data_IF_139040426900
#
_entry.id   IF_139040426900
#
_cell.length_a   1.000
_cell.length_b   1.000
_cell.length_c   1.000
_cell.angle_alpha   90.00
_cell.angle_beta   90.00
_cell.angle_gamma   90.00
#
_symmetry.space_group_name_H-M   'P 1'
#
loop_
_entity.id
_entity.type
_entity.pdbx_description
1 polymer ?
#
# COMPACT_ATOMS: atom_id res chain seq x y z
N UNK A 1 5.43 -52.29 -0.65
CA UNK A 1 5.76 -50.84 -0.09
C UNK A 1 6.01 -50.03 0.62
N UNK A 2 6.51 -50.30 1.48
CA UNK A 2 6.58 -49.22 2.52
C UNK A 2 5.52 -48.12 2.76
N UNK A 3 4.78 -47.55 3.88
CA UNK A 3 3.86 -47.14 4.45
C UNK A 3 4.73 -45.10 4.44
N UNK A 4 6.10 -45.45 4.77
CA UNK A 4 7.04 -44.67 4.94
C UNK A 4 7.18 -43.77 3.34
N UNK A 5 7.55 -44.89 2.65
CA UNK A 5 7.39 -44.28 1.11
C UNK A 5 6.30 -43.15 0.72
N UNK A 6 5.04 -44.14 1.03
CA UNK A 6 3.32 -43.39 0.65
C UNK A 6 3.25 -41.86 1.72
N UNK A 7 4.17 -41.49 2.65
CA UNK A 7 3.95 -40.19 3.62
C UNK A 7 4.81 -39.63 3.26
N UNK A 8 6.38 -39.77 2.50
CA UNK A 8 6.58 -39.04 1.83
C UNK A 8 6.54 -37.99 0.44
N UNK A 9 5.83 -39.08 -0.74
CA UNK A 9 5.48 -38.98 -1.61
C UNK A 9 3.96 -37.88 -1.94
N UNK A 10 3.32 -38.19 -0.55
CA UNK A 10 2.04 -37.44 -0.16
C UNK A 10 2.64 -35.70 0.48
N UNK A 11 3.87 -35.31 0.21
CA UNK A 11 3.92 -34.02 0.77
C UNK A 11 3.11 -32.98 -0.35
N UNK A 12 2.65 -31.93 0.67
CA UNK A 12 1.77 -31.04 0.10
C UNK A 12 2.47 -30.12 -0.91
N UNK A 13 1.91 -29.34 -1.93
CA UNK A 13 2.42 -28.39 -3.04
C UNK A 13 3.44 -27.14 -2.11
N UNK A 14 4.40 -26.79 -3.04
CA UNK A 14 5.57 -26.23 -2.59
C UNK A 14 5.16 -24.75 -3.18
N UNK A 15 5.78 -23.90 -2.83
CA UNK A 15 5.57 -22.11 -3.60
C UNK A 15 6.22 -22.09 -4.36
N UNK A 16 5.38 -21.51 -5.72
CA UNK A 16 5.44 -21.61 -6.94
C UNK A 16 7.63 -20.76 -7.23
N UNK A 17 8.05 -20.14 -6.71
CA UNK A 17 9.06 -19.87 -6.14
C UNK A 17 10.21 -20.88 -6.10
N UNK A 18 10.23 -22.54 -5.94
CA UNK A 18 10.85 -23.48 -4.87
C UNK A 18 11.28 -24.07 -6.05
N UNK A 19 10.25 -24.03 -7.60
CA UNK A 19 11.05 -24.83 -8.71
C UNK A 19 12.37 -24.45 -9.49
N UNK A 20 12.70 -22.94 -9.89
CA UNK A 20 13.63 -22.08 -10.36
C UNK A 20 15.09 -21.88 -9.22
N UNK A 21 14.64 -22.04 -7.91
CA UNK A 21 15.93 -21.77 -6.94
C UNK A 21 16.86 -22.71 -6.97
N UNK A 22 16.93 -24.11 -6.97
CA UNK A 22 17.81 -25.01 -7.23
C UNK A 22 18.71 -24.63 -8.29
N UNK A 23 17.85 -24.24 -9.49
CA UNK A 23 19.10 -23.90 -10.49
C UNK A 23 19.84 -22.26 -10.28
N UNK A 24 19.44 -21.07 -9.66
CA UNK A 24 19.94 -20.27 -9.20
C UNK A 24 20.69 -20.76 -8.24
N UNK A 25 20.54 -21.51 -7.37
CA UNK A 25 21.83 -21.75 -6.27
C UNK A 25 22.80 -22.63 -6.88
N UNK A 26 22.71 -23.11 -7.84
CA UNK A 26 23.51 -23.81 -8.25
C UNK A 26 24.43 -22.96 -9.57
N UNK A 27 24.09 -21.82 -9.86
CA UNK A 27 24.55 -21.21 -11.07
C UNK A 27 25.46 -19.79 -10.19
N UNK A 28 25.06 -19.35 -8.59
CA UNK A 28 25.38 -18.80 -8.19
C UNK A 28 24.55 -17.87 -8.29
N UNK A 29 23.76 -17.07 -6.81
CA UNK A 29 23.06 -15.91 -6.43
C UNK A 29 23.75 -14.78 -7.03
N UNK A 30 23.33 -13.91 -8.08
CA UNK A 30 23.74 -12.40 -8.04
C UNK A 30 24.09 -11.87 -6.73
N UNK A 31 25.40 -11.44 -6.63
CA UNK A 31 25.63 -10.42 -5.66
C UNK A 31 25.43 -9.10 -5.83
N UNK A 32 24.04 -9.20 -4.72
CA UNK A 32 23.84 -7.95 -4.15
C UNK A 32 24.84 -6.99 -2.88
N UNK A 33 25.53 -6.09 -3.21
CA UNK A 33 26.72 -5.64 -2.49
C UNK A 33 26.25 -5.63 -1.01
N UNK A 34 26.83 -4.87 -0.40
CA UNK A 34 26.92 -4.64 1.18
C UNK A 34 25.50 -4.02 1.63
N UNK A 35 24.76 -3.16 0.53
CA UNK A 35 23.96 -2.12 0.61
C UNK A 35 22.91 -2.58 0.48
N UNK A 36 21.73 -2.55 0.88
CA UNK A 36 19.96 -3.09 0.08
C UNK A 36 20.01 -1.74 -1.14
N UNK A 37 19.59 -2.43 -2.09
CA UNK A 37 19.56 -1.15 -3.20
C UNK A 37 18.49 -0.38 -2.81
N UNK A 38 18.12 0.83 -2.57
CA UNK A 38 16.88 1.70 -2.62
C UNK A 38 16.01 2.22 -3.38
N UNK A 39 14.73 1.96 -3.29
CA UNK A 39 13.76 1.38 -3.90
C UNK A 39 13.51 3.24 -4.87
N UNK A 40 13.10 3.92 -6.21
CA UNK A 40 12.52 4.01 -6.82
C UNK A 40 11.04 4.64 -5.85
N UNK A 41 10.82 5.91 -5.80
CA UNK A 41 9.98 6.23 -5.18
C UNK A 41 9.01 6.46 -6.71
N UNK A 42 7.54 5.87 -6.63
CA UNK A 42 6.74 6.01 -7.79
C UNK A 42 5.31 6.87 -7.20
N UNK A 43 4.97 7.63 -8.48
CA UNK A 43 3.76 7.96 -8.06
C UNK A 43 2.66 7.35 -8.06
N UNK A 44 1.22 7.73 -7.97
CA UNK A 44 0.30 7.09 -7.82
C UNK A 44 -0.21 6.47 -9.38
N UNK A 45 0.08 7.77 -10.54
CA UNK A 45 -0.08 7.64 -11.91
C UNK A 45 0.83 6.30 -12.66
N UNK A 46 2.04 6.62 -12.29
CA UNK A 46 3.27 5.44 -12.55
C UNK A 46 3.15 4.80 -12.32
N UNK A 47 2.39 4.38 -11.12
CA UNK A 47 1.65 2.89 -10.28
C UNK A 47 0.74 1.93 -11.25
N UNK A 48 -0.12 3.32 -11.38
CA UNK A 48 -1.52 2.72 -12.01
C UNK A 48 -0.96 1.79 -13.74
N UNK A 49 -0.30 3.06 -14.63
CA UNK A 49 0.22 2.38 -15.41
C UNK A 49 0.77 1.04 -15.73
N UNK A 50 1.76 0.82 -14.30
CA UNK A 50 2.92 -0.11 -14.23
C UNK A 50 1.66 -1.30 -13.94
N UNK A 51 0.81 -0.89 -13.47
CA UNK A 51 -0.73 -2.54 -12.96
C UNK A 51 -0.60 -2.62 -14.37
N UNK A 52 -1.11 -1.48 -15.17
CA UNK A 52 -1.92 -1.52 -16.61
C UNK A 52 -0.66 -2.62 -17.35
N UNK A 53 0.29 -2.25 -17.16
CA UNK A 53 1.71 -3.01 -18.14
C UNK A 53 1.71 -4.53 -17.11
N UNK A 54 0.92 -5.24 -16.07
CA UNK A 54 0.82 -6.00 -15.71
C UNK A 54 1.58 -6.21 -14.36
N UNK A 55 2.52 -4.92 -13.74
CA UNK A 55 3.00 -4.97 -12.91
C UNK A 55 2.15 -5.84 -11.24
N UNK A 56 2.92 -6.25 -10.25
CA UNK A 56 2.21 -6.74 -9.09
C UNK A 56 1.87 -5.31 -7.76
N UNK A 57 1.29 -5.14 -7.38
CA UNK A 57 1.28 -3.98 -6.10
C UNK A 57 1.18 -5.17 -4.84
N UNK A 58 2.39 -5.15 -3.94
CA UNK A 58 1.96 -5.85 -2.66
C UNK A 58 1.93 -4.68 -1.62
N UNK A 59 1.04 -4.24 -1.10
CA UNK A 59 0.72 -3.22 0.02
C UNK A 59 1.32 -4.15 1.26
N UNK A 60 1.83 -3.50 1.99
CA UNK A 60 2.79 -3.88 3.29
C UNK A 60 2.26 -3.32 4.77
N UNK A 61 1.25 -2.82 4.38
CA UNK A 61 0.38 -2.22 5.36
C UNK A 61 -0.41 -3.20 6.02
N UNK A 62 -0.38 -3.16 7.83
CA UNK A 62 -1.37 -4.35 8.13
C UNK A 62 -3.14 -4.44 7.89
N UNK A 63 -3.11 -5.66 7.90
CA UNK A 63 -4.90 -5.92 7.45
C UNK A 63 -5.53 -4.55 7.35
N UNK A 64 -6.07 -4.58 9.41
CA UNK A 64 -6.45 -3.49 9.26
C UNK A 64 -6.99 -2.37 8.23
N UNK A 65 -5.43 -1.99 8.14
CA UNK A 65 -5.48 -0.46 7.42
C UNK A 65 -5.46 -0.84 5.40
N UNK A 66 -5.00 -1.86 5.18
CA UNK A 66 -6.08 -2.28 4.01
C UNK A 66 -7.21 -2.48 3.81
N UNK A 67 -8.10 -2.27 4.70
CA UNK A 67 -9.40 -2.95 4.96
C UNK A 67 -9.72 -1.63 5.05
N UNK A 68 -9.23 -0.65 5.91
CA UNK A 68 -9.90 0.74 5.44
C UNK A 68 -9.72 1.21 4.27
N UNK A 69 -9.06 0.57 3.15
CA UNK A 69 -9.10 1.82 2.12
C UNK A 69 -7.78 1.00 1.08
N UNK A 70 -7.95 0.72 -0.17
CA UNK A 70 -6.28 0.47 -0.80
C UNK A 70 -6.50 0.15 -2.22
N UNK A 71 -5.47 -0.29 -2.42
CA UNK A 71 -5.28 0.32 -4.48
C UNK A 71 -6.15 -1.21 -5.07
N UNK A 72 -7.10 -0.73 -5.62
CA UNK A 72 -7.74 -2.07 -6.24
C UNK A 72 -7.18 -2.84 -7.33
N UNK A 73 -6.84 -3.98 -6.85
CA UNK A 73 -5.92 -5.27 -7.25
C UNK A 73 -4.66 -5.67 -6.74
N UNK A 74 -4.40 -4.70 -6.10
CA UNK A 74 -3.30 -5.06 -5.18
C UNK A 74 -3.29 -6.27 -3.75
N UNK A 75 -2.39 -6.90 -3.88
CA UNK A 75 -2.08 -7.55 -2.64
C UNK A 75 -2.02 -7.21 -0.95
N UNK A 76 -3.02 -7.81 -0.34
CA UNK A 76 -2.57 -7.70 1.13
C UNK A 76 -1.71 -8.38 1.82
N UNK A 77 -0.61 -7.89 1.82
CA UNK A 77 0.62 -8.58 2.87
C UNK A 77 1.48 -7.83 3.19
N UNK A 78 1.01 -7.87 4.58
CA UNK A 78 1.15 -6.62 5.78
C UNK A 78 2.97 -7.27 6.23
N UNK A 79 3.58 -6.44 6.96
CA UNK A 79 4.83 -6.70 7.23
C UNK A 79 4.91 -7.06 8.65
N UNK A 80 3.83 -7.58 9.18
CA UNK A 80 3.68 -8.39 10.38
C UNK A 80 3.48 -9.37 9.86
N UNK A 81 3.62 -9.67 8.77
CA UNK A 81 3.63 -12.01 8.52
C UNK A 81 4.68 -11.44 7.57
N UNK A 82 5.31 -13.18 7.49
CA UNK A 82 6.47 -13.33 6.39
C UNK A 82 6.01 -13.14 4.78
N UNK A 83 5.97 -11.45 4.38
CA UNK A 83 6.18 -11.18 2.98
C UNK A 83 6.48 -11.91 2.17
N UNK A 84 7.74 -12.92 2.53
CA UNK A 84 8.01 -13.44 1.17
C UNK A 84 7.44 -14.75 0.97
N UNK A 85 6.98 -14.90 2.18
CA UNK A 85 6.11 -16.71 2.08
C UNK A 85 5.57 -16.13 1.44
N UNK A 86 3.90 -15.21 1.67
CA UNK A 86 3.40 -15.05 0.73
C UNK A 86 3.24 -14.37 -0.78
N UNK A 87 4.56 -13.66 -0.76
CA UNK A 87 4.65 -12.97 -1.88
C UNK A 87 5.05 -14.47 -2.69
N UNK A 88 5.92 -15.08 -2.76
CA UNK A 88 6.49 -16.45 -2.74
C UNK A 88 5.17 -17.45 -3.35
N UNK A 89 4.49 -17.50 -3.15
CA UNK A 89 3.31 -18.08 -3.42
C UNK A 89 2.13 -17.14 -4.04
N UNK A 90 2.06 -16.04 -4.80
CA UNK A 90 1.09 -15.38 -5.26
C UNK A 90 1.47 -14.39 -6.08
N UNK A 91 2.71 -14.39 -6.36
CA UNK A 91 3.26 -13.65 -7.61
C UNK A 91 4.39 -14.73 -8.15
N UNK A 92 4.07 -14.42 -9.79
CA UNK A 92 5.38 -15.16 -10.13
C UNK A 92 6.50 -14.69 -10.54
N UNK A 93 7.96 -14.77 -10.54
CA UNK A 93 8.78 -14.71 -10.69
C UNK A 93 9.54 -14.16 -12.19
N UNK A 94 9.55 -12.52 -11.96
CA UNK A 94 10.04 -12.08 -13.82
C UNK A 94 8.78 -10.81 -13.15
N UNK A 95 7.67 -10.97 -12.39
CA UNK A 95 6.63 -10.24 -12.67
C UNK A 95 7.34 -8.96 -11.92
N UNK A 96 7.06 -7.79 -12.92
CA UNK A 96 7.31 -6.79 -12.02
C UNK A 96 6.59 -6.26 -10.39
N UNK A 97 7.58 -5.50 -9.50
CA UNK A 97 6.73 -5.92 -8.35
C UNK A 97 6.77 -4.40 -7.24
N UNK A 98 5.89 -3.74 -6.89
CA UNK A 98 5.92 -2.29 -6.11
C UNK A 98 5.34 -2.81 -4.82
N UNK A 99 5.85 -2.12 -4.25
CA UNK A 99 5.73 -2.17 -2.95
C UNK A 99 4.26 -1.11 -2.83
N UNK A 100 3.90 -0.98 -1.93
CA UNK A 100 2.63 0.23 -1.73
C UNK A 100 2.50 -0.10 -0.21
N UNK A 101 2.18 1.44 0.44
CA UNK A 101 2.09 1.90 1.76
C UNK A 101 2.92 1.67 2.62
N UNK A 102 2.47 2.12 4.27
CA UNK A 102 3.23 1.82 5.32
C UNK A 102 4.64 2.66 5.09
N UNK A 103 5.69 2.55 5.81
CA UNK A 103 7.12 3.29 5.84
C UNK A 103 8.37 2.95 5.11
N UNK A 104 8.81 3.55 4.73
CA UNK A 104 10.37 3.39 3.62
C UNK A 104 10.94 1.90 4.95
N UNK A 105 11.10 2.29 6.44
CA UNK A 105 11.36 0.89 7.16
C UNK A 105 11.09 -0.42 6.71
N UNK A 106 9.70 -0.27 6.50
CA UNK A 106 8.84 -1.40 6.56
C UNK A 106 9.15 -1.86 5.03
N UNK A 107 8.88 -0.97 3.86
CA UNK A 107 9.83 -1.37 2.36
C UNK A 107 11.07 -1.04 2.52
N UNK A 108 12.52 -1.00 2.89
CA UNK A 108 13.21 -1.78 2.76
C UNK A 108 13.02 -3.23 4.08
N UNK A 109 12.28 -4.03 5.08
CA UNK A 109 12.78 -5.05 5.38
C UNK A 109 11.69 -5.71 4.11
N UNK A 110 10.56 -5.38 4.17
CA UNK A 110 10.14 -6.21 3.44
C UNK A 110 10.84 -6.83 1.58
N UNK A 111 11.19 -5.70 1.18
CA UNK A 111 12.48 -5.82 0.26
C UNK A 111 13.66 -7.13 0.69
N UNK A 112 14.14 -6.70 1.95
CA UNK A 112 15.27 -7.62 2.27
C UNK A 112 14.48 -9.45 2.10
N UNK A 113 13.30 -9.36 2.46
CA UNK A 113 13.01 -10.51 2.73
C UNK A 113 12.24 -11.12 1.25
N UNK A 114 12.28 -10.39 0.03
CA UNK A 114 12.30 -10.60 -1.19
C UNK A 114 13.48 -10.68 -1.93
N UNK A 115 14.65 -10.09 -1.15
CA UNK A 115 15.55 -10.60 -1.80
C UNK A 115 15.91 -12.22 -1.63
N UNK A 116 15.84 -12.44 -0.17
CA UNK A 116 16.03 -14.14 -0.02
C UNK A 116 15.18 -14.93 -1.05
N UNK A 117 14.69 -14.85 -1.38
CA UNK A 117 13.21 -15.83 -2.35
C UNK A 117 13.89 -15.53 -3.53
N UNK A 118 14.74 -14.79 -4.03
CA UNK A 118 15.28 -14.32 -5.77
C UNK A 118 14.02 -13.64 -6.38
N UNK A 119 13.36 -12.40 -5.11
CA UNK A 119 12.64 -10.96 -5.83
C UNK A 119 13.61 -10.05 -5.99
N UNK A 120 14.62 -10.18 -7.25
CA UNK A 120 15.57 -9.19 -7.19
C UNK A 120 15.48 -7.85 -7.87
N UNK A 121 14.18 -7.96 -8.34
CA UNK A 121 13.84 -6.92 -9.14
C UNK A 121 12.20 -6.40 -8.96
N UNK A 122 12.43 -5.39 -8.00
CA UNK A 122 11.67 -4.61 -7.14
C UNK A 122 11.58 -3.32 -7.98
N UNK A 123 10.48 -2.73 -8.59
CA UNK A 123 10.25 -1.62 -9.52
C UNK A 123 10.47 -0.65 -8.89
N UNK A 124 9.80 -0.60 -7.48
CA UNK A 124 9.73 0.66 -6.74
C UNK A 124 8.85 0.69 -5.77
N UNK A 125 8.72 2.27 -4.88
CA UNK A 125 8.00 1.71 -3.97
C UNK A 125 6.80 3.28 -4.07
N UNK A 126 5.27 2.81 -3.37
CA UNK A 126 4.29 3.59 -3.45
C UNK A 126 4.28 4.13 -1.65
N UNK A 127 4.59 5.58 -1.29
CA UNK A 127 4.63 5.25 -0.16
C UNK A 127 3.31 6.11 0.46
N UNK A 128 2.36 5.51 1.84
CA UNK A 128 1.75 5.76 2.18
C UNK A 128 1.36 7.27 2.31
N UNK A 129 2.14 8.19 2.32
CA UNK A 129 2.41 9.64 2.51
C UNK A 129 1.98 10.44 0.54
N UNK A 130 2.10 9.52 -0.26
CA UNK A 130 2.34 9.90 -1.42
C UNK A 130 0.78 10.87 -1.73
N UNK A 131 -0.18 10.44 -1.54
CA UNK A 131 -1.22 10.99 -2.02
C UNK A 131 -1.45 12.32 -1.37
N UNK A 132 -1.04 12.49 0.11
CA UNK A 132 -0.75 13.91 1.03
C UNK A 132 0.41 14.55 0.13
N UNK A 133 1.65 13.97 -0.16
CA UNK A 133 2.34 14.87 -0.64
C UNK A 133 2.46 15.50 -2.13
N UNK A 134 1.63 14.29 -3.00
CA UNK A 134 1.40 14.18 -4.07
C UNK A 134 0.31 16.11 -4.59
N UNK A 135 -0.45 16.31 -3.19
CA UNK A 135 -0.71 17.49 -3.04
C UNK A 135 -2.43 16.95 -2.18
N UNK A 136 -2.39 18.32 -1.35
CA UNK A 136 -3.58 18.06 -0.36
C UNK A 136 -4.10 19.75 -0.38
N UNK A 137 -5.10 19.57 0.42
CA UNK A 137 -5.98 20.90 0.58
C UNK A 137 -4.91 21.67 1.59
N UNK A 138 -4.81 22.98 1.50
CA UNK A 138 -3.94 23.70 2.35
C UNK A 138 -4.49 24.01 3.51
N UNK A 139 -3.63 23.57 4.85
CA UNK A 139 -4.00 23.60 6.02
C UNK A 139 -4.69 22.36 6.89
N UNK A 140 -5.33 21.12 5.79
CA UNK A 140 -5.81 20.22 6.24
C UNK A 140 -4.87 19.49 7.45
N UNK A 141 -5.82 18.68 7.49
CA UNK A 141 -5.04 17.76 8.62
C UNK A 141 -4.61 16.27 8.50
N UNK A 142 -3.50 15.51 8.09
CA UNK A 142 -3.39 14.24 7.51
C UNK A 142 -3.41 13.23 9.19
N UNK A 143 -4.91 12.51 8.76
CA UNK A 143 -5.03 11.24 9.68
C UNK A 143 -5.50 10.32 8.63
N UNK A 144 -4.80 9.22 8.47
CA UNK A 144 -4.82 7.83 8.32
C UNK A 144 -6.37 7.06 9.31
N UNK A 145 -6.85 7.08 8.30
CA UNK A 145 -9.02 6.63 8.58
C UNK A 145 -8.70 5.34 9.87
N UNK A 146 -7.96 4.32 9.78
CA UNK A 146 -7.64 3.54 11.43
C UNK A 146 -7.56 4.23 12.79
N UNK A 147 -6.38 5.45 12.00
CA UNK A 147 -5.90 6.17 13.05
C UNK A 147 -7.02 7.29 13.96
N UNK A 148 -7.84 7.54 13.18
CA UNK A 148 -9.10 8.41 12.94
C UNK A 148 -9.59 8.20 14.86
N UNK A 149 -10.22 7.44 15.56
CA UNK A 149 -10.51 6.70 16.85
C UNK A 149 -9.54 7.31 18.05
N UNK A 150 -8.31 7.30 17.66
CA UNK A 150 -7.19 7.63 18.89
C UNK A 150 -6.73 9.27 18.75
N UNK A 151 -6.75 9.73 17.30
CA UNK A 151 -6.67 11.14 16.59
C UNK A 151 -7.49 12.30 16.71
N UNK A 152 -8.80 11.28 17.04
CA UNK A 152 -9.88 12.57 16.52
C UNK A 152 -9.66 13.93 17.33
N UNK A 153 -9.36 13.91 18.67
CA UNK A 153 -8.95 15.07 19.75
C UNK A 153 -8.42 15.71 19.10
N UNK A 154 -7.14 15.34 17.95
CA UNK A 154 -6.21 16.50 17.53
C UNK A 154 -7.29 18.12 16.31
N UNK A 155 -8.81 17.06 16.13
CA UNK A 155 -9.15 18.06 15.35
C UNK A 155 -9.93 19.21 15.86
N UNK A 156 -9.77 20.57 15.14
CA UNK A 156 -11.22 21.52 16.31
C UNK A 156 -12.53 21.06 15.97
N UNK A 157 -13.22 21.19 17.26
CA UNK A 157 -14.58 20.65 17.29
C UNK A 157 -15.49 22.08 17.31
N UNK A 158 -14.48 23.44 17.24
CA UNK A 158 -15.39 24.98 17.32
C UNK A 158 -16.02 24.98 15.55
N UNK A 159 -15.59 24.29 14.49
CA UNK A 159 -15.91 24.87 13.39
C UNK A 159 -16.66 23.64 12.73
N UNK A 160 -17.01 23.22 11.56
CA UNK A 160 -17.49 22.44 10.84
C UNK A 160 -16.21 21.39 10.24
N UNK A 161 -16.10 20.15 9.70
CA UNK A 161 -14.89 19.74 9.89
C UNK A 161 -15.40 18.61 8.66
N UNK A 162 -14.12 19.23 6.97
CA UNK A 162 -14.67 18.42 5.64
C UNK A 162 -13.82 17.52 5.80
N UNK A 163 -14.46 16.76 5.48
CA UNK A 163 -13.58 14.95 5.15
C UNK A 163 -13.56 14.52 3.59
N UNK A 164 -12.12 14.41 3.49
CA UNK A 164 -11.68 13.88 1.80
C UNK A 164 -10.81 12.93 1.64
N UNK A 165 -11.37 12.04 0.38
CA UNK A 165 -10.19 11.53 0.21
C UNK A 165 -10.24 10.79 -1.65
N UNK A 166 -9.07 10.80 -1.92
CA UNK A 166 -9.39 10.46 -3.49
C UNK A 166 -10.33 10.18 -3.98
N UNK A 167 -11.08 8.89 -3.61
CA UNK A 167 -12.53 8.24 -4.18
C UNK A 167 -13.78 8.65 -3.28
N UNK A 168 -14.09 9.21 -1.97
CA UNK A 168 -14.73 9.30 -1.23
C UNK A 168 -15.29 8.39 -0.07
N UNK A 169 -14.52 7.31 -0.52
CA UNK A 169 -14.76 6.14 0.64
C UNK A 169 -14.44 6.28 1.21
N UNK A 170 -13.09 6.32 1.30
CA UNK A 170 -12.20 6.75 3.06
C UNK A 170 -12.65 7.65 3.38
N UNK A 171 -13.34 8.59 3.01
CA UNK A 171 -14.07 10.00 3.81
C UNK A 171 -15.00 9.72 4.15
N UNK A 172 -16.21 8.70 4.20
CA UNK A 172 -17.03 8.54 4.50
C UNK A 172 -17.03 7.25 5.23
N UNK A 173 -16.03 6.38 6.10
CA UNK A 173 -15.51 6.04 6.87
C UNK A 173 -15.08 6.88 7.59
N UNK A 174 -14.08 7.38 7.36
CA UNK A 174 -13.73 8.78 8.55
C UNK A 174 -14.85 9.49 8.89
N UNK A 175 -15.66 10.00 8.25
CA UNK A 175 -16.84 10.74 8.87
C UNK A 175 -17.42 10.15 10.20
N UNK A 176 -18.20 8.61 9.81
CA UNK A 176 -18.59 8.21 10.52
C UNK A 176 -17.85 7.89 11.71
N UNK A 177 -16.50 7.43 12.00
CA UNK A 177 -15.95 7.51 12.70
C UNK A 177 -15.44 8.89 13.99
N UNK A 178 -15.31 9.85 13.22
CA UNK A 178 -15.03 10.67 13.55
C UNK A 178 -16.53 11.26 14.63
N UNK A 179 -18.00 11.21 13.63
CA UNK A 179 -19.08 11.44 14.46
C UNK A 179 -19.31 10.52 15.70
N UNK A 180 -18.73 9.43 15.38
CA UNK A 180 -18.55 8.35 17.06
C UNK A 180 -17.77 9.17 17.60
N UNK A 181 -16.68 9.90 17.20
CA UNK A 181 -15.72 10.21 18.45
C UNK A 181 -16.04 11.99 19.10
N UNK A 182 -17.68 11.92 18.75
CA UNK A 182 -17.96 13.07 18.98
C UNK A 182 -18.35 14.67 18.61
N UNK A 183 -18.10 14.52 17.44
CA UNK A 183 -17.64 15.20 16.33
C UNK A 183 -19.45 15.60 15.65
N UNK A 184 -19.97 16.91 15.58
CA UNK A 184 -21.36 16.93 15.04
C UNK A 184 -21.63 17.64 13.89
N UNK A 185 -20.65 18.57 13.40
CA UNK A 185 -20.55 19.35 11.79
C UNK A 185 -19.52 18.71 10.71
N UNK A 186 -20.08 17.73 10.40
CA UNK A 186 -19.12 16.59 9.62
C UNK A 186 -19.60 17.02 7.66
N UNK A 187 -18.71 17.33 7.15
CA UNK A 187 -19.10 17.72 5.70
C UNK A 187 -18.64 16.70 4.71
N UNK A 188 -18.96 15.68 4.13
CA UNK A 188 -18.47 14.39 2.89
C UNK A 188 -18.49 15.37 1.99
N UNK A 189 -16.65 15.82 1.54
CA UNK A 189 -16.02 15.81 0.33
C UNK A 189 -16.39 14.78 -0.43
N UNK A 190 -17.02 14.83 -1.86
CA UNK A 190 -16.80 14.08 -3.00
C UNK A 190 -16.26 14.50 -4.11
N UNK A 191 -14.98 13.67 -4.80
CA UNK A 191 -13.99 14.15 -5.94
C UNK A 191 -13.08 13.95 -5.67
N UNK A 192 -12.26 14.55 -6.43
CA UNK A 192 -10.86 13.94 -6.20
C UNK A 192 -9.79 15.41 -5.65
N UNK A 193 -9.01 15.14 -5.56
CA UNK A 193 -7.97 16.80 -4.91
C UNK A 193 -8.02 17.55 -5.87
N UNK A 194 -8.04 17.36 -7.26
CA UNK A 194 -7.87 17.98 -8.63
C UNK A 194 -8.88 18.70 -8.78
N UNK A 195 -10.02 18.92 -8.41
CA UNK A 195 -11.63 19.32 -8.43
C UNK A 195 -11.10 20.53 -7.57
N UNK A 196 -10.18 20.76 -6.38
CA UNK A 196 -10.19 21.92 -5.38
C UNK A 196 -9.44 22.64 -6.12
N UNK A 197 -8.53 23.36 -7.22
CA UNK A 197 -8.51 23.89 -7.53
C UNK A 197 -9.69 24.97 -9.02
N UNK A 198 -10.49 23.85 -9.02
CA UNK A 198 -11.70 24.57 -10.09
C UNK A 198 -13.00 25.05 -9.06
N UNK A 199 -12.64 24.58 -7.58
CA UNK A 199 -14.05 24.93 -6.45
C UNK A 199 -13.16 26.30 -6.10
N UNK A 200 -12.09 26.70 -6.49
CA UNK A 200 -11.29 28.28 -6.42
C UNK A 200 -11.31 29.19 -7.47
N UNK A 201 -11.53 28.67 -8.73
CA UNK A 201 -11.82 29.65 -9.64
C UNK A 201 -13.56 29.88 -9.72
N UNK A 202 -14.27 29.68 -9.12
CA UNK A 202 -15.89 29.67 -8.42
C UNK A 202 -16.03 30.94 -8.06
N UNK A 203 -15.32 30.71 -6.84
CA UNK A 203 -15.19 31.66 -5.35
C UNK A 203 -14.49 33.24 -5.88
N UNK A 204 -13.87 33.18 -7.06
CA UNK A 204 -13.25 34.28 -7.33
C UNK A 204 -14.11 35.17 -8.06
N UNK A 205 -15.25 34.82 -8.76
CA UNK A 205 -15.83 35.57 -9.18
C UNK A 205 -16.95 35.97 -9.03
N UNK A 206 -16.99 36.20 -7.38
CA UNK A 206 -18.70 36.84 -6.90
C UNK A 206 -17.82 37.68 -5.73
N UNK A 207 -17.56 38.78 -5.81
CA UNK A 207 -17.53 40.13 -5.16
C UNK A 207 -17.30 41.24 -5.54
N UNK A 208 -18.09 42.63 -5.27
CA UNK A 208 -19.58 42.61 -4.84
C UNK A 208 -20.15 43.09 -6.11
#
# INVERSE_FOLDING_TARGET
MMPFLARVLSQPRYPTYYRDMSAVNRGGAPLIGPTLPRLSRLGPDEVAQMMDEGAAVVDVRVGRDYDGGHIPGSYSVGIDGPVSAWVGWLIARGRPLILAGGTDAQHAEAHRQLLRIGFDTIAGALDGEHEWVAGHVPGAIHIYVPDVPHRASEIPHDAPVAVHCASGYRAGIAASLLEQAGLKRIIHVNGEYSDWDRLHLAQSSLSP
#
